data_IF_868922804744
#
_entry.id   IF_868922804744
#
_cell.length_a   1.000
_cell.length_b   1.000
_cell.length_c   1.000
_cell.angle_alpha   90.00
_cell.angle_beta   90.00
_cell.angle_gamma   90.00
#
_symmetry.space_group_name_H-M   'P 1'
#
loop_
_entity.id
_entity.type
_entity.pdbx_description
1 polymer ?
#
# COMPACT_ATOMS: atom_id res chain seq x y z
N UNK A 1 15.18 -10.94 11.48
CA UNK A 1 14.27 -10.00 10.27
C UNK A 1 13.08 -10.81 10.26
N UNK A 2 12.13 -10.22 9.58
CA UNK A 2 10.83 -11.07 8.86
C UNK A 2 11.11 -12.27 8.15
N UNK A 3 10.58 -13.24 8.23
CA UNK A 3 10.27 -14.11 7.49
C UNK A 3 9.68 -14.14 6.32
N UNK A 4 9.60 -14.07 4.80
CA UNK A 4 9.38 -13.89 3.54
C UNK A 4 8.69 -15.78 2.89
N UNK A 5 7.21 -15.50 2.32
CA UNK A 5 6.87 -16.63 1.66
C UNK A 5 7.67 -16.58 0.80
N UNK A 6 7.69 -17.68 0.04
CA UNK A 6 7.80 -17.91 -1.73
C UNK A 6 6.10 -17.64 -2.18
N UNK A 7 5.85 -16.91 -3.19
CA UNK A 7 4.72 -16.76 -4.05
C UNK A 7 4.87 -17.05 -5.08
N UNK A 8 3.68 -17.81 -5.88
CA UNK A 8 3.74 -17.66 -7.00
C UNK A 8 2.36 -17.11 -7.60
N UNK A 9 2.34 -15.90 -9.41
CA UNK A 9 1.47 -16.02 -9.63
C UNK A 9 0.15 -16.78 -10.50
N UNK A 10 -0.77 -16.29 -9.61
CA UNK A 10 -1.98 -16.79 -9.87
C UNK A 10 -2.60 -16.37 -10.98
N UNK A 11 -2.69 -17.24 -12.26
CA UNK A 11 -3.40 -17.38 -13.28
C UNK A 11 -5.54 -17.03 -13.25
N UNK A 12 -5.25 -15.46 -13.62
CA UNK A 12 -7.14 -15.83 -13.69
C UNK A 12 -7.49 -16.43 -14.81
N UNK A 13 -6.93 -15.46 -16.24
CA UNK A 13 -7.44 -16.06 -17.75
C UNK A 13 -6.12 -16.48 -18.36
N UNK A 14 -7.05 -16.31 -19.77
CA UNK A 14 -5.63 -16.21 -20.70
C UNK A 14 -4.54 -14.97 -21.00
N UNK A 15 -4.85 -14.20 -20.41
CA UNK A 15 -4.21 -12.96 -20.11
C UNK A 15 -3.54 -12.00 -18.91
N UNK A 16 -4.58 -12.37 -18.03
CA UNK A 16 -4.56 -11.67 -16.36
C UNK A 16 -3.90 -12.50 -15.46
N UNK A 17 -2.94 -12.17 -14.91
CA UNK A 17 -2.25 -13.13 -14.14
C UNK A 17 -2.13 -12.07 -12.91
N UNK A 18 -1.94 -12.56 -11.47
CA UNK A 18 -2.00 -11.73 -10.45
C UNK A 18 -1.00 -12.55 -9.80
N UNK A 19 0.35 -11.11 -9.50
CA UNK A 19 1.09 -11.39 -8.31
C UNK A 19 0.62 -11.30 -7.03
N UNK A 20 0.68 -12.50 -5.98
CA UNK A 20 -0.03 -12.01 -4.73
C UNK A 20 0.57 -11.72 -3.25
N UNK A 21 1.14 -10.55 -3.78
CA UNK A 21 2.13 -9.89 -2.80
C UNK A 21 1.51 -9.75 -1.27
N UNK A 22 0.13 -10.40 -1.40
CA UNK A 22 -0.47 -10.03 0.23
C UNK A 22 -0.43 -11.63 1.00
N UNK A 23 -0.06 -12.24 0.41
CA UNK A 23 0.48 -13.16 1.19
C UNK A 23 1.97 -13.66 1.19
N UNK A 24 2.87 -12.64 0.45
CA UNK A 24 4.20 -12.65 1.32
C UNK A 24 4.10 -12.80 2.59
N UNK A 25 3.40 -12.24 3.78
CA UNK A 25 3.82 -12.23 4.90
C UNK A 25 2.02 -12.42 5.71
N UNK A 26 2.01 -12.87 6.44
CA UNK A 26 0.46 -13.20 7.18
C UNK A 26 -0.02 -12.05 7.68
N UNK A 27 1.05 -11.16 8.36
CA UNK A 27 0.99 -9.41 9.33
C UNK A 27 1.15 -9.06 8.40
N UNK A 28 2.58 -7.95 7.55
CA UNK A 28 3.14 -7.21 7.20
C UNK A 28 3.45 -7.71 6.04
N UNK A 29 1.85 -7.55 5.26
CA UNK A 29 1.56 -7.73 3.85
C UNK A 29 1.93 -6.71 3.05
N UNK A 30 1.68 -7.53 1.76
CA UNK A 30 2.20 -6.76 0.27
C UNK A 30 2.91 -5.89 -0.05
N UNK A 31 3.19 -4.76 -0.01
CA UNK A 31 4.45 -4.08 -0.26
C UNK A 31 4.67 -2.89 0.85
N UNK A 32 3.70 -3.25 1.82
CA UNK A 32 4.48 -2.80 3.09
C UNK A 32 5.82 -3.85 3.86
N UNK A 33 5.61 -5.19 3.12
CA UNK A 33 6.96 -5.71 3.48
C UNK A 33 7.24 -5.26 3.03
N UNK A 34 7.64 -5.79 1.36
CA UNK A 34 9.23 -4.62 0.31
C UNK A 34 9.55 -3.12 1.38
N UNK A 35 8.62 -2.80 1.56
CA UNK A 35 9.27 -1.08 2.14
C UNK A 35 9.61 -0.70 3.37
N UNK A 36 9.63 -2.17 4.45
CA UNK A 36 9.86 -2.50 5.74
C UNK A 36 11.26 -3.31 5.53
N UNK A 37 11.19 -3.73 4.92
CA UNK A 37 12.44 -4.59 4.59
C UNK A 37 13.84 -4.20 4.83
N UNK A 38 14.14 -3.50 3.99
CA UNK A 38 15.71 -2.43 4.27
C UNK A 38 15.44 -1.49 5.43
N UNK A 39 14.04 -0.97 5.63
CA UNK A 39 14.59 0.19 6.57
C UNK A 39 14.73 -0.18 7.51
N UNK A 40 14.12 -1.59 7.97
CA UNK A 40 14.01 -2.44 9.30
C UNK A 40 15.72 -2.71 9.32
N UNK A 41 16.00 -3.57 8.50
CA UNK A 41 18.10 -3.63 8.70
C UNK A 41 18.79 -2.30 9.09
N UNK A 42 18.43 -1.32 8.35
CA UNK A 42 18.81 0.18 8.92
C UNK A 42 19.06 0.68 10.04
N UNK A 43 17.60 0.31 10.43
CA UNK A 43 16.89 0.65 12.09
C UNK A 43 17.97 -0.09 12.81
N UNK A 44 17.82 -1.75 12.56
CA UNK A 44 18.77 -2.59 13.24
C UNK A 44 20.20 -2.04 13.08
N UNK A 45 20.83 -2.04 12.06
CA UNK A 45 22.59 -1.43 12.20
C UNK A 45 23.05 -0.11 12.61
N UNK A 46 21.98 0.59 12.79
CA UNK A 46 22.22 2.08 13.67
C UNK A 46 21.64 2.36 14.89
N UNK A 47 21.36 0.59 15.46
CA UNK A 47 21.07 0.61 16.68
C UNK A 47 19.68 1.63 17.28
N UNK A 48 19.24 1.96 16.80
CA UNK A 48 17.87 2.52 16.76
C UNK A 48 16.93 1.76 17.73
N UNK A 49 16.33 1.75 19.15
CA UNK A 49 15.49 1.84 19.67
C UNK A 49 14.21 1.38 19.74
N UNK A 50 13.57 2.36 18.62
CA UNK A 50 12.22 2.11 17.60
C UNK A 50 12.15 2.46 16.66
N UNK A 51 10.50 2.39 16.17
CA UNK A 51 10.30 2.73 14.74
C UNK A 51 9.39 4.13 14.89
N UNK A 52 9.41 5.03 14.48
CA UNK A 52 8.34 6.11 14.56
C UNK A 52 7.62 6.03 12.94
N UNK A 53 6.75 6.19 12.45
CA UNK A 53 5.76 6.48 11.38
C UNK A 53 4.26 7.09 11.36
N UNK A 54 4.55 7.62 10.48
CA UNK A 54 2.91 8.47 10.27
C UNK A 54 1.86 7.95 9.87
N UNK A 55 0.87 7.91 9.43
CA UNK A 55 -0.86 7.14 9.05
C UNK A 55 -1.94 8.20 9.70
N UNK A 56 -2.68 7.85 8.61
CA UNK A 56 -4.10 8.02 9.14
C UNK A 56 -4.79 6.77 9.65
N UNK A 57 -6.05 7.06 10.35
CA UNK A 57 -6.75 6.17 11.22
C UNK A 57 -7.19 4.69 10.26
N UNK A 58 -6.96 4.82 9.03
CA UNK A 58 -7.32 3.21 8.54
C UNK A 58 -6.07 3.10 7.54
N UNK A 59 -4.58 3.49 8.03
CA UNK A 59 -3.03 3.48 7.26
C UNK A 59 -2.76 2.06 7.13
N UNK A 60 -3.05 1.43 6.38
CA UNK A 60 -2.13 0.00 5.96
C UNK A 60 -0.78 0.36 6.77
N UNK A 61 -0.18 0.81 6.35
CA UNK A 61 1.48 1.42 6.92
C UNK A 61 1.51 1.61 8.50
N UNK A 62 0.44 2.07 9.17
CA UNK A 62 0.50 2.00 10.40
C UNK A 62 0.39 0.62 10.64
N UNK A 63 -0.63 -0.59 10.28
CA UNK A 63 -1.22 -1.55 10.72
C UNK A 63 0.60 -2.31 10.58
N UNK A 64 1.11 -2.24 9.63
CA UNK A 64 1.88 -2.85 9.14
C UNK A 64 3.61 -2.81 9.71
N UNK A 65 3.60 -1.60 10.45
CA UNK A 65 4.75 -1.24 11.21
C UNK A 65 4.52 -1.40 12.96
N UNK A 66 3.59 -1.41 13.16
CA UNK A 66 3.40 -2.05 14.40
C UNK A 66 3.19 -3.45 14.25
N UNK A 67 2.70 -4.37 13.17
CA UNK A 67 2.89 -6.09 13.50
C UNK A 67 4.55 -6.14 13.20
N UNK A 68 5.30 -5.82 12.18
CA UNK A 68 6.80 -5.72 12.09
C UNK A 68 7.57 -5.31 13.64
N UNK A 69 7.00 -4.33 14.24
CA UNK A 69 7.48 -4.13 15.89
C UNK A 69 7.21 -5.19 16.71
N UNK A 70 5.81 -5.63 16.67
CA UNK A 70 5.53 -6.55 17.91
C UNK A 70 6.71 -8.03 17.37
N UNK A 71 6.39 -8.45 15.99
CA UNK A 71 7.06 -9.63 15.72
C UNK A 71 8.89 -9.61 15.91
N UNK A 72 9.37 -8.44 15.79
CA UNK A 72 10.81 -8.27 16.01
C UNK A 72 10.81 -7.56 17.50
N UNK A 73 10.39 -7.52 18.29
CA UNK A 73 9.93 -7.34 19.50
C UNK A 73 11.22 -5.91 19.54
N UNK A 74 10.68 -4.86 18.83
CA UNK A 74 11.20 -3.46 18.52
C UNK A 74 9.79 -2.44 18.75
N UNK A 75 9.58 -1.61 19.59
CA UNK A 75 8.74 -0.79 20.23
C UNK A 75 8.12 0.43 18.57
N UNK A 76 7.63 0.61 18.60
CA UNK A 76 6.99 1.75 17.55
C UNK A 76 5.84 2.42 18.21
N UNK A 77 6.50 3.61 17.26
CA UNK A 77 5.13 4.87 17.65
C UNK A 77 4.49 5.18 16.32
N UNK A 78 3.64 5.44 16.21
CA UNK A 78 2.46 5.64 14.96
C UNK A 78 1.62 7.01 15.14
N UNK A 79 2.74 8.46 14.88
CA UNK A 79 1.87 9.45 14.84
C UNK A 79 0.95 9.85 14.10
N UNK A 80 -0.48 9.24 14.55
CA UNK A 80 -1.73 9.77 13.66
C UNK A 80 -2.27 10.66 13.52
N UNK A 81 -2.79 10.90 12.60
CA UNK A 81 -3.70 12.13 12.37
C UNK A 81 -4.91 12.46 12.57
N UNK A 82 -5.00 13.30 13.40
CA UNK A 82 -6.84 13.58 14.16
C UNK A 82 -6.81 13.46 15.36
N UNK A 83 -6.23 13.83 16.28
CA UNK A 83 -6.80 14.24 17.77
C UNK A 83 -8.13 13.46 17.72
N UNK A 84 -9.22 13.81 17.63
CA UNK A 84 -10.00 13.29 17.55
C UNK A 84 -10.61 11.94 17.89
N UNK A 85 -9.42 11.49 17.12
CA UNK A 85 -9.68 9.73 17.14
C UNK A 85 -9.25 9.21 18.40
N UNK A 86 -8.59 9.57 19.40
CA UNK A 86 -8.23 9.14 20.19
C UNK A 86 -9.59 8.83 21.15
N UNK A 87 -10.66 9.08 20.88
CA UNK A 87 -11.65 8.34 21.35
C UNK A 87 -12.25 6.91 20.79
N UNK A 88 -11.66 7.24 19.66
CA UNK A 88 -12.25 5.95 18.27
C UNK A 88 -11.28 4.68 18.47
N UNK A 89 -10.70 4.98 19.16
CA UNK A 89 -9.11 3.38 19.09
C UNK A 89 -9.97 2.20 18.91
N UNK A 90 -11.19 1.83 20.09
CA UNK A 90 -11.88 0.55 19.94
C UNK A 90 -12.67 0.75 19.40
N UNK A 91 -13.23 1.13 18.41
CA UNK A 91 -14.27 1.41 17.32
C UNK A 91 -13.38 1.17 15.87
N UNK A 92 -12.12 1.40 15.36
CA UNK A 92 -11.28 1.54 14.33
C UNK A 92 -10.37 0.59 14.22
N UNK A 93 -11.33 -0.35 13.50
CA UNK A 93 -10.12 -2.09 13.78
C UNK A 93 -8.57 -1.61 13.24
N UNK A 94 -8.18 -0.88 12.64
CA UNK A 94 -6.85 -0.56 12.52
C UNK A 94 -6.02 0.07 13.14
N UNK A 95 -6.37 1.13 13.93
CA UNK A 95 -6.22 1.90 15.12
C UNK A 95 -5.67 0.40 16.20
N UNK A 96 -7.48 -0.19 16.62
CA UNK A 96 -7.75 -1.30 17.90
C UNK A 96 -6.25 -2.09 17.48
N UNK A 97 -5.96 -2.72 16.26
CA UNK A 97 -5.06 -3.76 15.57
C UNK A 97 -3.35 -3.03 16.15
N UNK A 98 -3.11 -1.84 15.64
CA UNK A 98 -2.18 -1.60 15.86
C UNK A 98 -1.56 -1.15 17.31
N UNK A 99 -2.49 -0.97 18.28
CA UNK A 99 -2.63 -0.65 19.69
C UNK A 99 -2.52 -2.34 20.16
N UNK A 100 -3.13 -3.28 20.20
CA UNK A 100 -2.67 -4.87 20.23
C UNK A 100 -1.82 -5.60 20.11
N UNK A 101 -1.32 -5.07 18.86
CA UNK A 101 0.58 -4.92 18.55
C UNK A 101 1.70 -4.22 19.40
N UNK A 102 0.99 -3.61 20.25
CA UNK A 102 2.41 -2.56 21.00
C UNK A 102 2.28 -1.41 20.62
N UNK A 103 1.89 -1.06 19.74
CA UNK A 103 2.58 0.39 19.00
C UNK A 103 1.59 1.41 19.80
N UNK A 104 2.92 2.15 20.02
CA UNK A 104 2.12 3.85 20.76
C UNK A 104 1.19 4.45 19.73
N UNK A 105 0.50 4.90 19.90
CA UNK A 105 -0.35 5.81 19.04
C UNK A 105 -0.31 7.41 19.57
N UNK A 106 0.12 8.29 19.04
CA UNK A 106 0.81 9.39 18.99
C UNK A 106 -0.37 10.21 18.39
N UNK A 107 -1.62 10.73 18.87
CA UNK A 107 -2.62 11.61 17.87
C UNK A 107 -2.11 13.28 18.16
N UNK A 108 -1.98 13.58 17.05
CA UNK A 108 -1.41 14.94 16.47
C UNK A 108 -2.40 15.80 15.99
N UNK A 109 -3.02 16.61 15.56
CA UNK A 109 -3.68 17.68 14.90
C UNK A 109 -3.50 17.78 13.26
N UNK A 110 -4.39 17.94 12.41
CA UNK A 110 -4.43 17.94 10.79
C UNK A 110 -3.11 18.58 11.00
N UNK A 111 -2.93 20.23 11.29
CA UNK A 111 -2.01 21.22 11.08
C UNK A 111 -0.59 20.50 11.51
N UNK A 112 -0.81 20.27 12.62
CA UNK A 112 0.89 19.37 12.97
C UNK A 112 0.94 18.43 12.11
N UNK A 113 0.07 17.36 12.04
CA UNK A 113 0.44 16.35 11.12
C UNK A 113 0.87 16.71 9.46
N UNK A 114 0.52 18.22 8.93
CA UNK A 114 1.08 18.59 7.46
C UNK A 114 2.30 18.97 7.61
N UNK A 115 3.11 19.35 8.72
CA UNK A 115 4.43 19.08 9.58
C UNK A 115 5.30 17.54 9.16
N UNK A 116 5.17 16.80 8.97
CA UNK A 116 5.82 15.74 8.84
C UNK A 116 6.80 15.33 8.13
N UNK A 117 7.25 16.14 7.36
CA UNK A 117 8.56 16.42 6.82
C UNK A 117 8.71 17.27 6.97
N UNK A 118 8.72 18.51 7.82
CA UNK A 118 9.97 19.54 8.10
C UNK A 118 10.88 18.99 9.51
N UNK A 119 11.73 19.57 8.79
CA UNK A 119 13.20 19.18 10.11
C UNK A 119 12.70 19.31 11.39
N UNK A 120 12.53 20.26 11.56
CA UNK A 120 12.33 21.09 12.72
C UNK A 120 11.11 19.92 13.77
N UNK A 121 9.96 19.89 12.64
CA UNK A 121 9.06 18.94 13.67
C UNK A 121 9.56 17.56 13.83
N UNK A 122 10.23 17.04 13.10
CA UNK A 122 10.53 15.46 13.21
C UNK A 122 11.77 15.97 14.39
N UNK A 123 12.82 17.00 14.66
CA UNK A 123 13.42 16.88 15.99
C UNK A 123 13.00 17.07 16.91
N UNK A 124 11.49 17.59 17.01
CA UNK A 124 10.36 17.83 18.09
C UNK A 124 9.81 16.76 18.48
N UNK A 125 9.70 15.64 17.38
CA UNK A 125 9.40 14.28 17.73
C UNK A 125 10.21 13.55 18.25
N UNK A 126 11.72 13.74 17.87
CA UNK A 126 13.21 12.59 18.44
C UNK A 126 13.36 13.14 19.99
N UNK A 127 12.72 14.71 20.38
CA UNK A 127 13.18 14.97 21.63
C UNK A 127 12.44 13.71 22.53
N UNK A 128 11.17 13.47 22.08
CA UNK A 128 10.74 12.91 22.64
C UNK A 128 10.42 11.25 22.98
N UNK A 129 10.72 10.71 21.60
CA UNK A 129 11.13 9.52 21.27
C UNK A 129 12.78 9.28 20.46
N UNK A 130 13.65 9.67 21.70
CA UNK A 130 14.99 9.37 21.85
C UNK A 130 15.07 8.16 21.29
N UNK A 131 16.09 8.31 19.79
CA UNK A 131 16.54 7.11 19.31
C UNK A 131 15.78 6.11 18.34
N UNK A 132 14.56 6.55 17.62
CA UNK A 132 13.64 5.94 17.38
C UNK A 132 13.92 6.59 15.74
N UNK A 133 14.01 5.42 14.81
CA UNK A 133 14.07 5.03 13.44
C UNK A 133 12.95 5.91 12.71
N UNK A 134 12.84 6.90 11.77
CA UNK A 134 11.72 7.84 11.47
C UNK A 134 11.63 7.15 9.96
N UNK A 135 10.18 6.00 10.03
CA UNK A 135 9.91 6.16 8.88
C UNK A 135 8.99 7.42 8.19
N UNK A 136 9.03 7.50 6.84
CA UNK A 136 8.13 8.48 6.42
C UNK A 136 6.61 7.85 6.44
N UNK A 137 5.75 9.01 5.79
CA UNK A 137 4.26 8.43 5.48
C UNK A 137 4.13 7.37 4.33
N UNK A 138 3.53 6.43 4.54
CA UNK A 138 3.67 5.16 3.82
C UNK A 138 5.30 4.50 3.44
N UNK A 139 5.44 4.59 4.43
CA UNK A 139 7.08 4.26 3.67
C UNK A 139 7.54 4.46 3.21
N UNK A 140 7.62 5.30 2.13
CA UNK A 140 8.03 6.14 0.70
C UNK A 140 9.69 6.78 1.46
N UNK A 141 10.86 5.97 0.83
CA UNK A 141 12.14 6.25 0.98
C UNK A 141 13.03 5.13 -0.32
N UNK A 142 13.80 5.69 -0.28
CA UNK A 142 15.35 5.29 -1.22
C UNK A 142 15.07 3.87 -0.91
N UNK A 143 15.06 3.17 0.51
CA UNK A 143 15.34 2.21 1.01
C UNK A 143 14.45 1.18 0.45
N UNK A 144 13.07 1.94 1.06
CA UNK A 144 11.75 1.27 0.15
C UNK A 144 11.44 0.75 -0.72
N UNK A 145 12.37 2.00 -1.72
CA UNK A 145 11.93 1.74 -2.93
C UNK A 145 12.54 0.60 -4.10
N UNK A 146 14.10 0.34 -3.51
CA UNK A 146 14.82 -1.20 -3.61
C UNK A 146 14.01 -2.29 -3.03
N UNK A 147 13.15 -2.03 -1.79
CA UNK A 147 13.21 -3.33 -1.36
C UNK A 147 11.79 -3.75 -2.32
N UNK A 148 11.15 -2.78 -3.11
CA UNK A 148 9.74 -2.60 -3.89
C UNK A 148 10.68 -3.37 -5.34
N UNK A 149 12.01 -3.06 -5.66
CA UNK A 149 12.32 -3.72 -7.24
C UNK A 149 12.61 -4.92 -7.10
N UNK A 150 12.32 -5.66 -5.54
CA UNK A 150 12.15 -7.57 -5.59
C UNK A 150 10.86 -7.89 -5.85
N UNK A 151 10.07 -7.03 -6.46
CA UNK A 151 8.41 -7.41 -6.38
C UNK A 151 8.44 -8.40 -7.70
N UNK A 152 9.11 -7.71 -9.01
CA UNK A 152 9.67 -8.30 -10.00
C UNK A 152 10.49 -9.48 -9.82
N UNK A 153 10.32 -10.62 -10.62
CA UNK A 153 11.49 -11.90 -10.26
C UNK A 153 11.93 -12.51 -12.17
N UNK A 154 13.07 -13.09 -12.28
CA UNK A 154 12.64 -13.24 -13.57
C UNK A 154 11.46 -14.16 -14.02
N UNK A 155 10.49 -14.75 -12.79
CA UNK A 155 9.61 -15.43 -13.69
C UNK A 155 8.24 -14.71 -14.17
N UNK A 156 8.91 -13.24 -13.93
CA UNK A 156 8.10 -11.92 -14.32
C UNK A 156 8.09 -11.41 -16.05
N UNK A 157 9.39 -11.94 -16.01
CA UNK A 157 10.06 -11.36 -17.43
C UNK A 157 9.13 -11.62 -19.04
N UNK A 158 8.05 -12.77 -18.67
CA UNK A 158 6.89 -12.72 -20.24
C UNK A 158 6.08 -11.94 -20.16
N UNK A 159 5.69 -11.29 -18.94
CA UNK A 159 4.61 -9.93 -19.36
C UNK A 159 4.57 -8.82 -19.95
N UNK A 160 4.06 -8.68 -20.71
CA UNK A 160 4.11 -7.21 -21.21
C UNK A 160 3.49 -5.89 -20.57
N UNK A 161 2.89 -6.01 -19.91
CA UNK A 161 1.85 -5.36 -19.22
C UNK A 161 2.28 -5.73 -17.89
N UNK A 162 2.29 -4.85 -16.47
CA UNK A 162 2.20 -4.82 -15.51
C UNK A 162 1.79 -3.51 -14.67
N UNK A 163 0.63 -3.83 -13.79
CA UNK A 163 -0.13 -3.19 -13.42
C UNK A 163 0.07 -2.89 -11.56
N UNK A 164 -0.06 -1.99 -11.16
CA UNK A 164 0.68 -1.31 -10.08
C UNK A 164 -0.85 -0.14 -9.31
N UNK A 165 -1.32 -0.33 -8.33
CA UNK A 165 -1.99 0.47 -7.81
C UNK A 165 -1.01 1.85 -7.22
N UNK A 166 -1.71 2.98 -7.00
CA UNK A 166 -0.68 4.27 -6.67
C UNK A 166 -0.96 4.82 -5.96
N UNK A 167 -0.77 4.97 -4.82
CA UNK A 167 -0.89 5.78 -3.40
C UNK A 167 0.18 6.88 -2.87
N UNK A 168 1.65 6.40 -2.88
CA UNK A 168 2.47 7.33 -2.26
C UNK A 168 3.28 7.46 -3.31
N UNK A 169 3.16 6.86 -4.42
CA UNK A 169 4.67 6.47 -5.86
C UNK A 169 5.08 5.30 -5.42
N UNK A 170 5.77 5.55 -3.96
CA UNK A 170 6.82 4.25 -4.06
C UNK A 170 6.94 2.95 -4.22
N UNK A 171 5.73 2.30 -4.50
CA UNK A 171 5.90 1.02 -4.71
C UNK A 171 5.83 0.72 -6.41
N UNK A 172 5.23 1.41 -7.22
CA UNK A 172 5.73 1.77 -8.40
C UNK A 172 6.91 2.11 -8.96
N UNK A 173 7.67 3.35 -8.08
CA UNK A 173 8.39 3.54 -8.48
C UNK A 173 9.71 2.30 -8.46
N UNK A 174 9.70 1.27 -7.83
CA UNK A 174 10.55 -0.09 -7.18
C UNK A 174 9.89 -0.73 -8.08
N UNK A 175 8.45 -0.98 -8.88
CA UNK A 175 8.54 -1.84 -9.66
C UNK A 175 8.91 -1.71 -11.08
N UNK A 176 9.03 0.01 -11.57
CA UNK A 176 9.36 0.53 -12.79
C UNK A 176 11.09 0.18 -12.79
N UNK A 177 11.40 0.46 -11.66
CA UNK A 177 13.09 0.25 -11.34
C UNK A 177 13.44 -1.57 -11.59
N UNK A 178 12.40 -2.21 -11.12
CA UNK A 178 12.91 -3.83 -11.22
C UNK A 178 12.34 -4.21 -12.48
N UNK A 179 11.48 -3.45 -13.45
CA UNK A 179 11.10 -3.99 -14.87
C UNK A 179 11.64 -3.83 -15.87
N UNK A 180 11.65 -4.94 -17.32
CA UNK A 180 12.58 -4.59 -18.29
C UNK A 180 12.06 -3.41 -18.67
N UNK A 181 12.93 -2.69 -19.79
CA UNK A 181 12.55 -1.96 -20.68
C UNK A 181 11.03 -2.29 -21.77
N UNK A 182 11.48 -3.58 -22.44
CA UNK A 182 10.27 -3.86 -22.63
C UNK A 182 8.36 -4.29 -22.18
N UNK A 183 8.68 -4.15 -20.98
CA UNK A 183 7.56 -3.74 -20.13
C UNK A 183 6.91 -2.69 -20.09
N UNK A 184 5.83 -2.72 -20.33
CA UNK A 184 4.86 -1.82 -19.93
C UNK A 184 4.27 -1.69 -18.68
N UNK A 185 4.89 -0.35 -17.67
CA UNK A 185 4.23 -0.39 -16.63
C UNK A 185 2.77 0.67 -16.33
N UNK A 186 1.96 -0.18 -16.08
CA UNK A 186 0.37 0.87 -15.59
C UNK A 186 0.65 1.06 -14.38
N UNK A 187 0.37 2.53 -13.86
CA UNK A 187 0.03 3.07 -12.58
C UNK A 187 -1.65 2.91 -12.85
N UNK A 188 -2.08 2.72 -11.60
CA UNK A 188 -3.51 2.87 -11.27
C UNK A 188 -3.64 4.17 -9.59
N UNK A 189 -4.08 5.44 -9.89
CA UNK A 189 -4.04 6.41 -8.97
C UNK A 189 -5.26 6.39 -8.03
N UNK A 190 -4.97 5.58 -6.60
CA UNK A 190 -6.43 5.58 -5.93
C UNK A 190 -6.38 7.62 -5.64
N UNK A 191 -5.98 8.06 -5.66
CA UNK A 191 -6.25 9.68 -5.78
C UNK A 191 -6.09 10.59 -6.79
N UNK A 192 -6.69 11.86 -6.72
CA UNK A 192 -7.06 12.83 -7.65
C UNK A 192 -5.65 13.63 -7.82
N UNK A 193 -5.08 13.84 -8.70
CA UNK A 193 -4.03 15.04 -8.50
C UNK A 193 -3.12 14.75 -9.48
N UNK A 194 -2.19 15.56 -10.42
CA UNK A 194 -0.91 15.07 -11.02
C UNK A 194 0.50 15.11 -10.06
N UNK A 195 0.27 15.40 -9.01
CA UNK A 195 1.43 15.37 -8.02
C UNK A 195 2.20 14.21 -8.02
N UNK A 196 1.50 12.77 -8.22
CA UNK A 196 1.69 11.80 -8.26
C UNK A 196 2.79 11.19 -9.29
N UNK A 197 2.69 11.71 -10.72
CA UNK A 197 3.76 11.65 -11.06
C UNK A 197 5.62 12.65 -10.81
N UNK A 198 5.37 13.66 -10.46
CA UNK A 198 6.44 14.13 -9.71
C UNK A 198 6.88 13.13 -8.67
N UNK A 199 6.22 13.05 -7.65
CA UNK A 199 6.54 11.84 -6.90
C UNK A 199 7.32 10.79 -7.02
N UNK A 200 6.76 10.08 -8.51
CA UNK A 200 7.30 9.03 -8.61
C UNK A 200 8.50 9.06 -9.20
N UNK A 201 8.42 10.07 -10.30
CA UNK A 201 9.92 10.80 -10.86
C UNK A 201 11.33 11.00 -10.41
N UNK A 202 11.04 11.43 -8.57
CA UNK A 202 11.60 11.46 -7.90
C UNK A 202 12.64 10.20 -7.94
N UNK A 203 12.23 8.79 -7.59
CA UNK A 203 13.18 7.57 -7.72
C UNK A 203 12.92 6.75 -8.47
N UNK A 204 11.97 6.96 -9.95
CA UNK A 204 12.00 6.05 -11.15
C UNK A 204 13.38 6.37 -11.67
N UNK A 205 13.95 5.35 -12.62
CA UNK A 205 15.33 5.37 -13.48
C UNK A 205 14.80 4.90 -14.75
N UNK A 206 13.59 4.75 -15.17
CA UNK A 206 13.08 4.27 -16.60
C UNK A 206 11.61 4.96 -16.49
N UNK A 207 11.82 5.29 -17.97
CA UNK A 207 10.64 5.55 -18.81
C UNK A 207 9.00 4.96 -18.91
N UNK A 208 9.83 3.80 -19.34
CA UNK A 208 8.24 2.65 -19.20
C UNK A 208 7.09 2.78 -18.74
N UNK A 209 6.68 3.75 -18.30
CA UNK A 209 5.23 3.96 -17.40
C UNK A 209 4.82 4.71 -17.80
N UNK A 210 3.30 4.77 -17.32
CA UNK A 210 2.21 5.81 -17.25
C UNK A 210 1.28 5.39 -16.19
N UNK A 211 0.08 6.31 -15.92
CA UNK A 211 -0.75 6.65 -15.02
C UNK A 211 -2.52 6.42 -15.49
N UNK A 212 -2.66 5.86 -15.73
CA UNK A 212 -4.30 5.72 -15.70
C UNK A 212 -5.39 6.22 -14.69
N UNK A 213 -5.65 7.71 -14.69
CA UNK A 213 -5.88 8.58 -13.36
C UNK A 213 -7.87 7.99 -13.34
N UNK A 214 -8.32 7.58 -14.18
CA UNK A 214 -9.77 7.57 -14.26
C UNK A 214 -10.59 6.58 -14.05
N UNK A 215 -9.92 5.85 -12.83
CA UNK A 215 -10.38 4.78 -12.47
C UNK A 215 -10.20 4.99 -10.64
N UNK A 216 -10.29 6.21 -10.41
CA UNK A 216 -9.98 6.30 -8.75
C UNK A 216 -11.53 5.93 -8.10
N UNK A 217 -12.37 6.34 -8.94
CA UNK A 217 -13.49 5.90 -8.19
C UNK A 217 -14.13 7.26 -7.33
N UNK A 218 -14.36 8.71 -7.60
CA UNK A 218 -13.95 9.99 -6.78
C UNK A 218 -12.89 9.84 -5.75
N UNK A 219 -12.25 9.23 -5.82
CA UNK A 219 -10.17 9.80 -5.20
C UNK A 219 -10.39 8.85 -3.60
N UNK A 220 -9.21 9.04 -2.98
CA UNK A 220 -8.74 8.31 -2.11
C UNK A 220 -10.06 8.04 -0.71
N UNK A 221 -9.99 6.21 -0.49
CA UNK A 221 -11.02 5.71 0.54
C UNK A 221 -12.30 6.13 -0.43
N UNK A 222 -12.59 6.55 -1.93
CA UNK A 222 -14.20 7.06 -1.98
C UNK A 222 -14.58 5.34 -3.34
N UNK A 223 -15.56 4.73 -2.73
CA UNK A 223 -16.21 3.58 -3.17
C UNK A 223 -17.41 4.01 -3.46
N UNK A 224 -18.21 3.63 -4.92
CA UNK A 224 -19.51 2.89 -5.14
C UNK A 224 -20.15 1.80 -5.10
N UNK A 225 -21.02 1.87 -5.62
CA UNK A 225 -22.34 0.31 -5.68
C UNK A 225 -20.92 -0.33 -6.82
N UNK A 226 -21.15 0.21 -8.16
CA UNK A 226 -20.15 0.11 -9.09
C UNK A 226 -18.90 -1.13 -8.49
N UNK A 227 -18.15 -0.34 -7.96
CA UNK A 227 -16.82 -0.89 -7.56
C UNK A 227 -17.24 -1.96 -6.26
N UNK A 228 -18.49 -1.86 -5.40
CA UNK A 228 -18.27 -2.98 -4.54
C UNK A 228 -19.00 -4.25 -4.77
N UNK A 229 -19.85 -3.98 -6.22
CA UNK A 229 -19.83 -5.05 -7.13
C UNK A 229 -19.37 -5.69 -7.67
N UNK A 230 -18.34 -4.87 -8.43
CA UNK A 230 -16.90 -5.58 -8.67
C UNK A 230 -16.30 -6.74 -7.91
N UNK A 231 -15.81 -6.28 -6.65
CA UNK A 231 -15.14 -6.50 -5.33
C UNK A 231 -15.80 -7.85 -5.26
N UNK A 232 -17.58 -7.92 -5.12
CA UNK A 232 -18.10 -8.84 -4.89
C UNK A 232 -17.95 -10.25 -5.69
N UNK A 233 -17.88 -9.94 -7.09
CA UNK A 233 -17.67 -10.80 -8.01
C UNK A 233 -16.67 -11.05 -8.13
N UNK A 234 -15.91 -10.06 -8.25
CA UNK A 234 -13.96 -10.74 -8.40
C UNK A 234 -13.77 -11.73 -7.48
N UNK A 235 -14.04 -11.80 -5.99
CA UNK A 235 -13.90 -12.46 -4.70
C UNK A 235 -14.89 -13.98 -5.38
N UNK A 236 -15.98 -13.76 -5.61
CA UNK A 236 -16.74 -15.09 -6.03
C UNK A 236 -16.49 -16.02 -6.85
N UNK A 237 -15.54 -14.81 -8.17
CA UNK A 237 -15.27 -15.89 -9.10
C UNK A 237 -14.09 -16.56 -9.23
N UNK A 238 -12.86 -15.53 -8.51
CA UNK A 238 -11.36 -16.24 -8.32
C UNK A 238 -10.93 -16.08 -6.96
N UNK A 239 -11.89 -16.33 -5.95
CA UNK A 239 -11.21 -16.66 -5.17
C UNK A 239 -10.15 -15.55 -4.09
N UNK A 240 -10.27 -14.16 -4.50
CA UNK A 240 -9.11 -13.73 -4.15
C UNK A 240 -9.92 -12.41 -3.42
N UNK A 241 -9.67 -11.89 -2.57
CA UNK A 241 -10.12 -10.73 -1.81
C UNK A 241 -9.50 -9.30 -2.89
N UNK A 242 -10.03 -8.08 -2.51
CA UNK A 242 -9.59 -7.10 -2.96
C UNK A 242 -9.73 -6.09 -2.65
N UNK A 243 -8.44 -5.03 -2.12
CA UNK A 243 -8.53 -3.78 -1.44
C UNK A 243 -9.61 -3.08 -1.85
N UNK A 244 -10.02 -2.21 -1.25
CA UNK A 244 -11.45 -0.89 -1.80
C UNK A 244 -10.70 0.25 -2.06
N UNK A 245 -10.17 0.55 -1.62
CA UNK A 245 -8.70 1.68 -1.80
C UNK A 245 -7.77 1.60 -2.95
N UNK A 246 -7.10 0.82 -3.35
CA UNK A 246 -6.24 0.48 -4.11
C UNK A 246 -6.37 -0.65 -4.90
N UNK A 247 -6.54 -1.73 -4.93
CA UNK A 247 -6.57 -3.09 -5.72
C UNK A 247 -7.50 -3.56 -6.09
N UNK A 248 -8.75 -3.15 -5.67
CA UNK A 248 -10.28 -2.89 -6.07
C UNK A 248 -10.31 -2.22 -7.81
N UNK A 249 -9.74 -1.11 -7.51
CA UNK A 249 -9.67 0.04 -8.80
C UNK A 249 -8.33 -0.46 -9.58
N UNK A 250 -7.46 -0.67 -9.38
CA UNK A 250 -6.92 -1.52 -10.68
C UNK A 250 -7.15 -2.40 -11.28
N UNK A 251 -7.78 -3.51 -10.18
CA UNK A 251 -8.44 -4.54 -10.81
C UNK A 251 -9.55 -4.25 -11.99
N UNK A 252 -10.15 -3.12 -11.60
CA UNK A 252 -11.43 -2.92 -12.32
C UNK A 252 -10.93 -2.01 -13.67
N UNK A 253 -9.90 -1.01 -13.62
CA UNK A 253 -9.01 -0.26 -14.67
C UNK A 253 -8.70 -1.19 -15.52
N UNK A 254 -7.65 -2.58 -15.38
CA UNK A 254 -7.46 -3.62 -16.07
C UNK A 254 -8.35 -4.43 -16.66
N UNK A 255 -9.53 -4.88 -15.87
CA UNK A 255 -10.30 -5.03 -17.49
C UNK A 255 -11.34 -4.50 -17.70
N UNK A 256 -11.60 -3.31 -17.76
CA UNK A 256 -12.00 -2.00 -18.69
C UNK A 256 -11.72 -1.66 -19.42
N UNK A 257 -10.04 -1.64 -19.14
CA UNK A 257 -8.72 -1.33 -20.81
C UNK A 257 -8.61 -2.44 -21.44
N UNK A 258 -8.88 -4.03 -21.07
CA UNK A 258 -8.99 -4.86 -21.56
C UNK A 258 -10.28 -5.08 -22.72
N UNK A 259 -11.60 -4.57 -22.12
CA UNK A 259 -12.80 -4.43 -22.67
C UNK A 259 -12.57 -3.51 -23.81
N UNK A 260 -12.07 -2.71 -23.47
CA UNK A 260 -12.30 -0.94 -23.89
C UNK A 260 -11.49 -1.61 -25.55
N UNK A 261 -10.22 -1.90 -25.29
CA UNK A 261 -9.34 -2.49 -25.90
C UNK A 261 -8.07 -1.40 -26.00
N UNK A 262 -7.88 -0.23 -25.51
CA UNK A 262 -6.91 -0.04 -24.75
C UNK A 262 -5.65 -1.05 -24.14
N UNK A 263 -5.79 -2.04 -23.59
CA UNK A 263 -4.72 -3.19 -23.06
C UNK A 263 -4.87 -4.42 -24.57
N UNK A 264 -4.19 -4.33 -25.52
CA UNK A 264 -4.19 -5.50 -26.65
C UNK A 264 -5.02 -6.70 -26.12
N UNK A 265 -5.18 -7.64 -27.27
CA UNK A 265 -6.44 -8.87 -26.30
C UNK A 265 -5.00 -10.06 -26.26
N UNK A 266 -4.06 -9.66 -27.11
CA UNK A 266 -2.55 -10.75 -27.22
C UNK A 266 -1.93 -10.49 -25.84
N UNK A 267 -2.03 -8.88 -25.31
CA UNK A 267 -0.88 -8.67 -24.43
C UNK A 267 -0.76 -9.49 -22.96
N UNK A 268 0.06 -9.90 -22.32
CA UNK A 268 0.22 -10.55 -21.32
C UNK A 268 -0.02 -9.57 -20.07
N UNK A 269 -0.96 -9.61 -19.13
CA UNK A 269 -0.92 -8.62 -17.95
C UNK A 269 -0.47 -9.43 -16.26
N UNK A 270 0.49 -8.76 -15.64
CA UNK A 270 0.34 -9.02 -14.60
C UNK A 270 -0.15 -7.98 -13.58
N UNK A 271 -1.23 -8.46 -12.52
CA UNK A 271 -1.32 -7.07 -11.95
C UNK A 271 -0.65 -7.95 -10.12
N UNK A 272 -0.35 -6.66 -10.06
CA UNK A 272 0.59 -6.54 -8.37
C UNK A 272 -0.97 -6.49 -7.07
N UNK A 273 -1.18 -7.58 -7.11
CA UNK A 273 -1.80 -7.29 -5.82
C UNK A 273 -1.29 -6.97 -4.45
N UNK A 274 -1.17 -5.43 -4.65
CA UNK A 274 0.12 -5.27 -3.03
C UNK A 274 -0.87 -5.54 -1.90
N UNK A 275 -1.88 -5.62 -1.32
CA UNK A 275 -2.25 -6.21 0.11
C UNK A 275 -3.17 -5.37 0.28
N UNK A 276 -3.59 -4.67 1.63
CA UNK A 276 -4.26 -3.60 2.24
C UNK A 276 -5.77 -4.12 2.31
N UNK A 277 -5.91 -5.35 2.74
CA UNK A 277 -6.78 -6.36 2.46
C UNK A 277 -7.90 -6.08 4.34
N UNK A 278 -6.58 -5.38 5.37
CA UNK A 278 -7.38 -5.29 6.51
C UNK A 278 -8.16 -4.07 6.60
N UNK A 279 -8.32 -3.00 5.54
CA UNK A 279 -8.81 -2.09 5.41
C UNK A 279 -10.10 -2.38 4.62
N UNK A 280 -10.66 -3.29 4.59
CA UNK A 280 -12.23 -3.89 4.64
C UNK A 280 -13.23 -3.85 5.68
N UNK A 281 -12.76 -4.14 6.67
CA UNK A 281 -13.48 -4.01 8.07
C UNK A 281 -13.83 -2.76 8.05
N UNK A 282 -12.79 -1.93 7.96
CA UNK A 282 -13.23 -0.37 8.37
C UNK A 282 -13.67 0.36 7.15
N UNK A 283 -14.36 -0.28 5.86
CA UNK A 283 -15.11 -0.22 4.51
C UNK A 283 -16.29 -0.35 5.13
N UNK A 284 -16.57 -1.49 5.43
CA UNK A 284 -17.66 -2.41 5.71
C UNK A 284 -18.68 -1.67 6.50
N UNK A 285 -17.79 -1.00 7.93
CA UNK A 285 -18.45 0.04 8.78
C UNK A 285 -19.07 1.20 8.68
N UNK A 286 -18.60 1.68 7.80
CA UNK A 286 -18.81 2.92 6.62
C UNK A 286 -19.72 2.45 5.32
N UNK A 287 -19.83 1.42 4.97
CA UNK A 287 -20.66 1.29 4.33
C UNK A 287 -22.12 0.37 4.94
N UNK A 288 -22.07 0.01 5.79
CA UNK A 288 -22.86 -0.18 7.30
C UNK A 288 -23.79 1.10 7.66
N UNK A 289 -23.05 1.60 7.86
CA UNK A 289 -23.67 3.05 8.68
C UNK A 289 -24.60 4.13 7.16
N UNK A 290 -24.10 3.64 5.99
CA UNK A 290 -24.57 4.45 5.00
C UNK A 290 -25.56 3.42 4.38
N UNK A 291 -25.92 1.99 4.88
CA UNK A 291 -27.17 0.89 4.18
C UNK A 291 -27.02 1.05 2.92
N UNK A 292 -25.37 0.71 2.44
CA UNK A 292 -25.16 0.10 1.30
C UNK A 292 -24.56 -0.99 1.66
N UNK A 293 -24.06 -2.01 0.46
CA UNK A 293 -23.79 -3.41 0.43
C UNK A 293 -22.06 -3.59 0.70
N UNK A 294 -22.19 -4.51 1.72
CA UNK A 294 -20.89 -5.08 2.07
C UNK A 294 -19.93 -5.57 0.94
N UNK A 295 -18.44 -5.33 1.24
CA UNK A 295 -17.45 -6.10 0.71
C UNK A 295 -17.63 -7.48 1.32
N UNK A 296 -17.69 -8.29 0.88
CA UNK A 296 -17.45 -10.03 0.94
C UNK A 296 -15.85 -10.60 1.34
#
# INVERSE_FOLDING_TARGET
MLRIKTIENIRLNSQVSIKPEYLIHPRVSGNKFRKLKYNLEKAQLQNHKGLLTFGGAFSNHIAATASAGQELNIPTVGVIRGEELVTQIESNPTLRYAKSCGMHLEFVSRSSYNKKTDPAYLLQLLETFKDYYILPEGGTNALAIKGCEEILTSKDQSFDIICCAVGTGGTIAGVINGSLLTQKIIGFPALKGEFLKEDICKFATQSNWELWGDYHFGGYAKVDSKLIKFMNEFKLTYNIPLDPVYTAKMMYGIFEGIRSGEIPQTAKVLAIHTGGLQGIGGMNLRLKERKLEEII
#
